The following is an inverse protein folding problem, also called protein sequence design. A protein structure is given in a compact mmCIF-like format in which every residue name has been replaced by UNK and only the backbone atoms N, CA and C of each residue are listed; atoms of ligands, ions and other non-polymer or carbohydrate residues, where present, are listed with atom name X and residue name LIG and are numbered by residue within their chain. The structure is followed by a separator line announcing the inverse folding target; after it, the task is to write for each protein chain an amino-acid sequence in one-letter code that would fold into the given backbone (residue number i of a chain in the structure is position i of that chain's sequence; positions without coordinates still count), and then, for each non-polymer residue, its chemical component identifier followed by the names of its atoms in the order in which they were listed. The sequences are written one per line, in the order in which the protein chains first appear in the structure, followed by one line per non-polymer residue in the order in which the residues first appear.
data_IF_235305685652
#
_entry.id   IF_235305685652
#
_cell.length_a   1.000
_cell.length_b   1.000
_cell.length_c   1.000
_cell.angle_alpha   90.00
_cell.angle_beta   90.00
_cell.angle_gamma   90.00
#
_symmetry.space_group_name_H-M   'P 1'
#
loop_
_entity.id
_entity.type
_entity.pdbx_description
1 polymer ?
#
# COMPACT_ATOMS: atom_id res chain seq x y z
N UNK A 1 20.70 0.22 -8.08
CA UNK A 1 19.41 -0.14 -7.23
C UNK A 1 18.45 -0.27 -8.57
N UNK A 2 18.04 1.04 -9.31
CA UNK A 2 17.12 0.74 -10.38
C UNK A 2 17.27 -1.01 -11.13
N UNK A 3 18.35 -1.57 -11.91
CA UNK A 3 17.73 -2.26 -12.13
C UNK A 3 17.68 -3.47 -11.35
N UNK A 4 17.83 -3.84 -9.93
CA UNK A 4 17.36 -4.82 -9.42
C UNK A 4 15.73 -4.69 -9.18
N UNK A 5 15.65 -3.48 -8.91
CA UNK A 5 13.75 -3.09 -9.08
C UNK A 5 13.37 -3.52 -10.19
N UNK A 6 13.60 -3.23 -10.92
CA UNK A 6 13.14 -3.72 -12.29
C UNK A 6 13.09 -4.69 -12.48
N UNK A 7 14.18 -5.60 -11.82
CA UNK A 7 14.27 -7.28 -12.08
C UNK A 7 13.56 -7.61 -11.20
N UNK A 8 13.59 -7.28 -10.01
CA UNK A 8 12.10 -7.68 -9.00
C UNK A 8 10.75 -7.11 -9.24
N UNK A 9 10.61 -6.17 -9.99
CA UNK A 9 9.18 -5.88 -10.82
C UNK A 9 9.09 -6.92 -12.19
N UNK A 10 9.88 -7.45 -12.90
CA UNK A 10 10.31 -8.55 -13.85
C UNK A 10 9.48 -7.89 -15.10
N UNK A 11 10.42 -6.88 -15.18
CA UNK A 11 9.84 -5.90 -16.82
C UNK A 11 10.99 -5.11 -17.03
N UNK A 12 10.70 -4.85 -18.40
CA UNK A 12 11.92 -3.58 -19.35
C UNK A 12 11.04 -2.66 -19.55
N UNK A 13 11.01 -1.68 -19.05
CA UNK A 13 10.35 -0.46 -19.38
C UNK A 13 10.67 0.29 -20.83
N UNK A 14 9.48 0.38 -21.19
CA UNK A 14 9.99 1.22 -22.99
C UNK A 14 9.68 2.93 -22.37
N UNK A 15 9.58 3.51 -23.44
CA UNK A 15 9.24 4.63 -23.38
C UNK A 15 7.89 5.54 -22.57
N UNK A 16 7.97 6.16 -21.99
CA UNK A 16 6.60 7.20 -21.09
C UNK A 16 6.00 7.33 -21.83
N UNK A 17 4.29 6.32 -21.22
CA UNK A 17 3.11 6.27 -21.64
C UNK A 17 2.72 5.64 -20.78
N UNK A 18 0.74 6.28 -20.95
CA UNK A 18 0.29 5.71 -19.66
C UNK A 18 0.17 4.00 -20.33
N UNK A 19 0.07 3.10 -21.20
CA UNK A 19 0.06 1.78 -21.26
C UNK A 19 1.61 1.01 -20.26
N UNK A 20 2.70 1.75 -21.05
CA UNK A 20 3.78 1.32 -19.32
C UNK A 20 3.72 1.78 -18.73
N UNK A 21 3.18 2.78 -18.25
CA UNK A 21 2.96 3.49 -16.32
C UNK A 21 1.83 2.18 -16.15
N UNK A 22 0.93 1.79 -16.12
CA UNK A 22 0.08 0.64 -16.24
C UNK A 22 0.65 -0.86 -16.22
N UNK A 23 1.29 -1.07 -16.88
CA UNK A 23 2.10 -1.94 -16.45
C UNK A 23 3.37 -2.28 -15.73
N UNK A 24 3.93 -0.88 -15.15
CA UNK A 24 4.78 -0.49 -13.90
C UNK A 24 4.45 -0.68 -13.05
N UNK A 25 2.79 0.09 -12.69
CA UNK A 25 1.78 -0.04 -11.64
C UNK A 25 1.63 -1.86 -11.05
N UNK A 26 1.15 -2.21 -11.92
CA UNK A 26 0.65 -3.61 -11.74
C UNK A 26 1.67 -4.42 -11.49
N UNK A 27 2.86 -4.32 -12.14
CA UNK A 27 3.96 -5.54 -11.90
C UNK A 27 4.22 -5.03 -10.22
N UNK A 28 4.43 -3.46 -10.28
CA UNK A 28 4.76 -3.29 -8.75
C UNK A 28 3.62 -3.75 -7.39
N UNK A 29 2.66 -3.80 -7.60
CA UNK A 29 1.44 -4.03 -6.67
C UNK A 29 1.12 -6.18 -6.73
N UNK A 30 1.47 -6.47 -7.42
CA UNK A 30 1.78 -7.74 -7.37
C UNK A 30 2.58 -8.74 -7.26
N UNK A 31 3.72 -7.70 -7.14
CA UNK A 31 5.42 -8.81 -6.91
C UNK A 31 5.96 -7.95 -5.81
N UNK A 32 5.81 -6.52 -5.33
CA UNK A 32 6.16 -5.89 -4.64
C UNK A 32 5.17 -5.61 -3.02
N UNK A 33 5.21 -6.70 -2.35
CA UNK A 33 3.97 -6.65 -1.34
C UNK A 33 4.19 -5.76 -0.17
N UNK A 34 3.12 -5.07 0.28
CA UNK A 34 2.85 -4.24 1.20
C UNK A 34 2.94 -5.01 2.37
N UNK A 35 4.08 -4.17 3.34
CA UNK A 35 4.28 -5.12 4.57
C UNK A 35 4.84 -3.96 5.74
N UNK A 36 4.43 -4.53 7.24
CA UNK A 36 4.85 -3.88 8.51
C UNK A 36 5.37 -4.42 8.74
N UNK A 37 6.41 -5.44 8.44
CA UNK A 37 7.13 -6.62 9.70
C UNK A 37 8.46 -5.75 10.23
N UNK A 38 9.19 -5.00 9.67
CA UNK A 38 9.97 -4.69 10.68
C UNK A 38 9.51 -3.31 11.61
N UNK A 39 8.38 -2.73 11.79
CA UNK A 39 7.90 -1.74 11.99
C UNK A 39 7.52 -2.34 13.33
N UNK A 40 6.33 -3.48 13.14
CA UNK A 40 6.39 -4.36 14.02
C UNK A 40 7.14 -5.34 14.96
N UNK A 41 8.74 -5.04 14.69
CA UNK A 41 9.75 -5.52 15.34
C UNK A 41 10.84 -4.69 15.66
N UNK A 42 9.37 -3.05 16.01
CA UNK A 42 10.10 -2.25 16.68
C UNK A 42 11.49 -1.74 16.18
N UNK A 43 11.76 -2.06 14.69
CA UNK A 43 13.02 -1.53 13.54
C UNK A 43 12.47 -1.16 12.54
N UNK A 44 12.01 0.32 12.61
CA UNK A 44 11.48 0.79 11.43
C UNK A 44 12.66 1.18 10.35
N UNK A 45 12.31 0.92 8.79
CA UNK A 45 13.16 1.65 7.78
C UNK A 45 12.84 2.99 7.78
N UNK A 46 13.76 3.76 7.16
CA UNK A 46 13.43 5.22 6.68
C UNK A 46 12.73 5.12 5.56
N UNK A 47 12.49 6.42 5.38
CA UNK A 47 11.53 6.74 4.25
C UNK A 47 12.39 7.21 2.72
N UNK A 48 13.92 7.15 3.15
CA UNK A 48 14.66 7.83 1.84
C UNK A 48 14.24 6.81 0.72
N UNK A 49 13.25 7.41 -0.50
CA UNK A 49 13.15 7.04 -1.75
C UNK A 49 14.49 6.10 -2.66
N UNK A 50 15.74 6.08 -1.92
CA UNK A 50 16.65 5.49 -2.82
C UNK A 50 16.84 4.28 -1.94
N UNK A 51 17.14 4.13 -0.92
CA UNK A 51 16.96 3.39 -0.02
C UNK A 51 15.75 2.63 0.35
N UNK A 52 14.96 2.72 0.12
CA UNK A 52 13.24 2.23 0.06
C UNK A 52 13.31 1.17 -1.55
N UNK A 53 13.67 1.91 -2.48
CA UNK A 53 13.64 1.20 -3.63
C UNK A 53 14.91 0.02 -3.80
N UNK A 54 16.27 0.24 -2.97
CA UNK A 54 17.49 -0.45 -2.65
C UNK A 54 17.13 -1.40 -1.94
N UNK A 55 16.14 -1.34 -1.20
CA UNK A 55 15.70 -2.35 -0.02
C UNK A 55 14.94 -3.26 -0.68
N UNK A 56 13.57 -2.84 -1.37
CA UNK A 56 12.87 -3.19 -2.57
C UNK A 56 13.36 -4.39 -3.67
N UNK A 57 14.43 -4.08 -4.52
CA UNK A 57 15.31 -4.72 -5.35
C UNK A 57 16.03 -6.01 -4.48
N UNK A 58 16.45 -6.02 -3.26
CA UNK A 58 16.53 -7.36 -2.30
C UNK A 58 15.56 -8.31 -1.89
N UNK A 59 14.35 -7.98 -2.71
CA UNK A 59 13.31 -8.55 -2.00
C UNK A 59 11.99 -8.29 -1.07
N UNK A 60 12.66 -7.01 -0.32
CA UNK A 60 11.44 -6.41 0.64
C UNK A 60 10.59 -5.76 0.16
N UNK A 61 9.51 -5.64 1.19
CA UNK A 61 8.41 -4.56 1.07
C UNK A 61 8.71 -3.57 1.75
N UNK A 62 7.37 -2.68 2.05
CA UNK A 62 7.27 -1.77 2.67
C UNK A 62 5.52 -1.71 3.36
N UNK A 63 5.72 -0.45 3.85
CA UNK A 63 4.42 0.58 3.63
C UNK A 63 4.52 1.63 2.58
N UNK A 64 3.20 2.55 2.81
CA UNK A 64 3.18 3.49 1.87
C UNK A 64 4.32 4.69 1.39
N UNK A 65 4.85 5.05 2.75
CA UNK A 65 5.99 5.85 2.05
C UNK A 65 7.13 5.21 1.73
N UNK A 66 7.69 3.78 1.50
CA UNK A 66 8.52 2.87 1.26
C UNK A 66 8.36 2.81 -0.35
N UNK A 67 6.99 2.31 -0.27
CA UNK A 67 6.39 1.98 -1.98
C UNK A 67 6.24 2.93 -2.69
N UNK A 68 5.37 4.00 -2.62
CA UNK A 68 5.33 5.35 -3.53
C UNK A 68 6.39 5.74 -3.50
N UNK A 69 7.56 5.76 -2.61
CA UNK A 69 8.64 6.69 -2.80
C UNK A 69 9.77 6.09 -3.65
N UNK A 70 9.95 4.61 -3.46
CA UNK A 70 10.33 3.92 -4.20
C UNK A 70 10.22 3.80 -6.00
N UNK A 71 8.58 3.69 -5.90
CA UNK A 71 7.59 3.92 -7.10
C UNK A 71 8.13 4.77 -7.88
N UNK A 72 7.61 6.54 -7.15
CA UNK A 72 7.94 7.82 -7.72
C UNK A 72 9.63 7.91 -8.13
N UNK A 73 10.26 7.07 -7.33
CA UNK A 73 11.66 7.68 -8.14
C UNK A 73 12.04 6.34 -9.12
N UNK A 74 11.43 5.46 -9.35
CA UNK A 74 11.44 4.78 -11.06
C UNK A 74 10.90 5.38 -11.71
N UNK A 75 9.83 6.08 -11.52
CA UNK A 75 9.05 6.43 -12.76
C UNK A 75 9.98 8.17 -12.77
N UNK A 76 10.63 8.69 -12.14
CA UNK A 76 11.04 9.60 -12.13
C UNK A 76 12.35 9.18 -13.01
N UNK A 77 12.79 8.51 -12.84
CA UNK A 77 14.20 7.70 -13.57
C UNK A 77 13.46 7.35 -14.80
N UNK A 78 12.63 7.25 -15.10
CA UNK A 78 11.63 7.07 -16.75
C UNK A 78 11.71 7.82 -17.46
N UNK A 79 11.50 8.63 -16.73
CA UNK A 79 11.20 10.39 -17.35
C UNK A 79 9.71 10.32 -17.24
N UNK A 80 9.06 9.94 -16.11
CA UNK A 80 7.90 10.50 -15.91
C UNK A 80 7.66 11.65 -15.06
N UNK A 81 6.51 12.41 -15.50
CA UNK A 81 6.34 13.48 -14.40
C UNK A 81 5.53 13.50 -13.48
N UNK A 82 5.69 13.16 -12.32
CA UNK A 82 5.82 12.31 -11.10
C UNK A 82 5.56 13.57 -10.06
N UNK A 83 4.45 13.72 -9.27
CA UNK A 83 4.47 14.79 -7.67
C UNK A 83 3.93 13.71 -6.71
N UNK A 84 4.47 14.47 -6.09
CA UNK A 84 4.39 13.74 -4.26
C UNK A 84 3.18 14.69 -3.82
N UNK A 85 1.65 13.53 -3.49
CA UNK A 85 0.99 14.56 -3.00
C UNK A 85 0.67 14.03 -1.20
N UNK A 86 0.46 14.97 -0.14
CA UNK A 86 0.08 14.76 1.42
C UNK A 86 -0.91 14.06 1.07
N UNK A 87 -1.20 12.75 1.17
CA UNK A 87 -2.80 12.16 1.59
C UNK A 87 -3.34 11.79 3.21
N UNK A 88 -4.33 11.35 3.75
CA UNK A 88 -5.13 11.16 4.62
C UNK A 88 -5.69 10.20 4.86
N UNK A 89 -5.67 8.94 4.67
CA UNK A 89 -6.06 7.44 4.89
C UNK A 89 -7.15 7.37 6.16
N UNK A 90 -8.23 7.13 6.02
CA UNK A 90 -9.24 7.02 6.86
C UNK A 90 -10.00 5.82 6.79
N UNK A 91 -10.19 5.36 8.31
CA UNK A 91 -11.10 4.00 8.39
C UNK A 91 -12.55 4.24 8.86
N UNK A 92 -12.66 5.19 9.58
CA UNK A 92 -14.34 5.95 9.32
C UNK A 92 -15.20 6.24 8.54
N UNK A 93 -16.22 6.59 8.69
CA UNK A 93 -17.07 6.95 7.36
C UNK A 93 -16.40 8.49 6.76
N UNK A 94 -16.37 9.44 7.74
CA UNK A 94 -16.35 10.29 7.67
C UNK A 94 -14.84 11.37 7.06
N UNK A 95 -14.20 11.71 6.26
CA UNK A 95 -12.88 11.86 5.49
C UNK A 95 -12.15 12.75 6.86
N UNK A 96 -10.95 12.54 6.50
CA UNK A 96 -10.00 13.23 7.91
C UNK A 96 -9.47 14.04 7.24
N UNK A 97 -9.15 14.78 5.88
CA UNK A 97 -8.58 15.33 5.05
C UNK A 97 -6.77 15.19 4.69
N UNK A 98 -6.01 15.98 4.13
CA UNK A 98 -4.53 15.09 4.20
C UNK A 98 -3.66 15.83 5.58
N UNK A 99 -4.03 14.54 5.77
CA UNK A 99 -3.12 14.79 7.28
C UNK A 99 -1.96 14.27 7.48
N UNK A 100 -1.04 13.61 6.11
CA UNK A 100 0.03 13.31 5.76
C UNK A 100 0.13 11.56 6.14
N UNK A 101 -1.18 10.72 7.08
CA UNK A 101 -0.35 9.65 7.03
C UNK A 101 -0.49 8.92 6.02
N UNK A 102 -0.73 9.04 4.56
CA UNK A 102 -0.38 8.92 3.73
C UNK A 102 0.55 9.28 2.54
N UNK A 103 1.56 9.09 1.54
CA UNK A 103 2.08 9.64 0.62
C UNK A 103 1.06 8.85 -0.70
N UNK A 104 0.60 9.79 -1.61
CA UNK A 104 -0.13 9.99 -2.76
C UNK A 104 0.88 10.28 -3.54
N UNK A 105 0.39 9.83 -5.42
CA UNK A 105 1.15 10.05 -6.39
C UNK A 105 0.28 10.38 -7.56
N UNK A 106 0.79 11.59 -8.21
CA UNK A 106 0.43 11.37 -9.52
C UNK A 106 1.13 11.55 -10.54
N UNK A 107 0.64 11.04 -11.73
CA UNK A 107 1.88 11.53 -13.04
C UNK A 107 0.99 12.18 -13.89
N UNK A 108 1.96 13.02 -14.41
CA UNK A 108 1.23 13.78 -16.06
C UNK A 108 1.72 13.87 -17.16
N UNK A 109 0.98 14.20 -18.11
CA UNK A 109 2.12 14.43 -19.50
C UNK A 109 1.32 13.07 -20.14
N UNK A 110 0.78 12.57 -19.82
CA UNK A 110 0.10 11.13 -20.23
C UNK A 110 -1.29 11.22 -20.96
N UNK A 111 -1.93 12.00 -21.80
CA UNK A 111 -2.81 12.24 -22.81
C UNK A 111 -3.47 10.55 -23.18
N UNK A 112 -4.93 10.10 -22.72
CA UNK A 112 -5.50 9.29 -23.20
C UNK A 112 -6.66 9.76 -23.76
N UNK A 113 -7.45 8.64 -24.24
CA UNK A 113 -8.80 9.33 -24.88
C UNK A 113 -9.85 9.12 -23.36
N UNK A 114 -9.56 8.17 -22.19
CA UNK A 114 -10.21 8.32 -20.75
C UNK A 114 -9.60 9.00 -20.10
N UNK A 115 -8.06 9.77 -20.30
CA UNK A 115 -7.54 11.08 -19.49
C UNK A 115 -7.16 12.17 -20.29
N UNK A 116 -8.16 12.92 -21.26
CA UNK A 116 -7.33 14.24 -22.09
C UNK A 116 -6.92 15.21 -21.25
N UNK A 117 -6.43 15.15 -20.49
CA UNK A 117 -6.11 16.13 -19.08
C UNK A 117 -4.29 15.60 -19.21
N UNK A 118 -4.48 14.55 -19.14
CA UNK A 118 -3.04 13.01 -19.09
C UNK A 118 -2.60 13.39 -17.53
N UNK A 119 -3.57 13.48 -16.65
CA UNK A 119 -3.17 13.38 -15.20
C UNK A 119 -3.95 12.16 -14.77
N UNK A 120 -2.82 11.17 -13.82
CA UNK A 120 -3.55 10.30 -13.46
C UNK A 120 -3.15 10.31 -11.89
N UNK A 121 -3.85 9.74 -11.19
CA UNK A 121 -4.07 9.42 -9.38
C UNK A 121 -3.23 7.86 -9.95
N UNK A 122 -1.69 7.43 -9.36
CA UNK A 122 -1.14 6.60 -9.35
C UNK A 122 -0.73 6.49 -7.45
N UNK A 123 -0.58 4.64 -6.83
CA UNK A 123 -0.62 4.83 -5.82
C UNK A 123 -0.49 2.99 -5.49
N UNK A 124 1.05 3.10 -5.17
CA UNK A 124 1.35 1.48 -5.15
C UNK A 124 1.12 1.28 -4.43
N UNK A 125 0.82 2.13 -2.76
CA UNK A 125 1.38 2.12 -1.20
C UNK A 125 -0.34 1.45 -0.82
N UNK A 126 -1.58 1.91 -1.14
CA UNK A 126 -2.79 1.79 -0.60
C UNK A 126 -3.26 0.08 -0.10
N UNK A 127 -2.13 -0.72 -0.01
CA UNK A 127 -2.11 -2.63 -0.38
C UNK A 127 -3.44 -2.70 -0.92
N UNK A 128 -4.48 -2.69 -0.52
CA UNK A 128 -5.34 -3.44 -1.35
C UNK A 128 -6.33 -3.21 -1.91
N UNK A 129 -5.83 -1.91 -2.36
CA UNK A 129 -6.89 -0.99 -3.29
C UNK A 129 -5.63 -0.85 -5.14
N UNK A 130 -5.46 0.20 -5.33
CA UNK A 130 -5.15 0.03 -6.79
C UNK A 130 -4.61 -0.85 -7.09
N UNK A 131 -4.61 -1.83 -8.46
CA UNK A 131 -3.84 -2.62 -9.28
C UNK A 131 -3.58 -1.45 -10.63
N UNK A 132 -4.23 -0.93 -11.21
CA UNK A 132 -4.12 0.27 -12.43
C UNK A 132 -3.93 1.75 -11.50
N UNK A 133 -3.65 3.11 -12.09
CA UNK A 133 -3.59 3.83 -11.96
C UNK A 133 -5.01 4.55 -12.49
N UNK A 134 -5.51 5.25 -11.91
CA UNK A 134 -7.04 6.18 -11.75
C UNK A 134 -6.50 7.21 -12.64
N UNK A 135 -7.51 7.86 -13.83
CA UNK A 135 -7.24 9.16 -14.60
C UNK A 135 -7.87 9.86 -12.92
N UNK A 136 -7.00 11.17 -13.14
CA UNK A 136 -7.57 12.38 -12.11
C UNK A 136 -8.49 12.60 -12.23
N UNK A 137 -9.90 11.92 -12.47
CA UNK A 137 -11.16 12.54 -13.21
C UNK A 137 -12.29 11.93 -12.21
N UNK A 138 -13.06 12.79 -11.85
CA UNK A 138 -14.49 12.37 -10.88
C UNK A 138 -15.28 11.25 -11.92
N UNK A 139 -15.69 10.42 -11.17
CA UNK A 139 -15.94 9.13 -11.55
C UNK A 139 -16.24 7.82 -10.33
N UNK A 140 -16.61 6.45 -11.05
CA UNK A 140 -16.56 5.51 -11.02
C UNK A 140 -15.46 4.46 -11.66
N UNK A 141 -14.92 3.96 -10.79
CA UNK A 141 -13.62 3.08 -11.55
C UNK A 141 -13.68 1.61 -10.96
N UNK A 142 -13.38 0.12 -11.58
CA UNK A 142 -13.71 -0.87 -11.84
C UNK A 142 -12.30 -1.41 -12.35
N UNK A 143 -11.66 -1.94 -10.91
CA UNK A 143 -10.93 -2.94 -11.15
C UNK A 143 -10.79 -4.24 -10.77
N UNK A 144 -11.07 -5.31 -11.44
CA UNK A 144 -11.67 -6.75 -11.05
C UNK A 144 -12.53 -6.52 -10.28
N UNK A 145 -12.67 -7.81 -8.87
CA UNK A 145 -13.99 -7.32 -8.01
C UNK A 145 -14.03 -5.84 -7.31
N UNK A 146 -13.09 -5.33 -7.66
CA UNK A 146 -13.45 -3.84 -6.77
C UNK A 146 -13.75 -2.88 -7.46
N UNK A 147 -15.08 -1.85 -7.24
CA UNK A 147 -15.28 -0.35 -7.34
C UNK A 147 -14.46 0.53 -6.49
N UNK A 148 -14.49 2.05 -7.31
CA UNK A 148 -13.78 2.65 -6.42
C UNK A 148 -14.41 4.00 -6.96
N UNK A 149 -14.42 5.11 -5.99
CA UNK A 149 -15.27 6.39 -6.75
C UNK A 149 -13.76 7.46 -5.67
N UNK A 150 -13.52 8.45 -7.08
CA UNK A 150 -12.77 9.37 -7.23
C UNK A 150 -13.61 10.69 -7.37
N UNK A 151 -13.73 11.91 -6.37
CA UNK A 151 -13.80 13.07 -6.85
C UNK A 151 -13.10 14.02 -5.94
N UNK A 152 -13.79 15.45 -6.79
CA UNK A 152 -13.24 16.38 -5.68
C UNK A 152 -13.48 16.44 -4.20
N UNK A 153 -12.31 17.05 -3.46
CA UNK A 153 -12.52 16.64 -1.60
C UNK A 153 -13.57 17.82 -1.60
N UNK A 154 -14.19 17.57 -0.50
CA UNK A 154 -14.96 18.17 0.42
C UNK A 154 -14.67 19.33 1.39
N UNK A 155 -13.27 18.60 2.09
CA UNK A 155 -12.75 19.24 3.43
C UNK A 155 -10.87 19.68 2.57
N UNK A 156 -10.86 19.29 1.73
CA UNK A 156 -9.21 19.14 1.25
C UNK A 156 -9.14 20.62 -0.45
N UNK A 157 -9.45 21.91 -0.20
CA UNK A 157 -9.62 23.03 -0.94
C UNK A 157 -8.64 22.33 -2.28
N UNK A 158 -8.97 22.24 -3.68
CA UNK A 158 -8.40 21.44 -4.76
C UNK A 158 -8.07 20.21 -4.97
N UNK A 159 -8.15 19.76 -3.45
CA UNK A 159 -7.71 18.30 -3.56
C UNK A 159 -8.55 17.18 -3.87
N UNK A 160 -8.48 15.99 -4.02
CA UNK A 160 -9.44 15.05 -4.47
C UNK A 160 -9.77 13.55 -3.21
N UNK A 161 -10.67 13.22 -3.65
CA UNK A 161 -11.25 12.45 -2.42
C UNK A 161 -11.26 10.81 -3.28
N UNK A 162 -10.49 9.77 -2.78
CA UNK A 162 -10.53 8.52 -3.14
C UNK A 162 -11.53 7.98 -2.52
N UNK A 163 -12.77 7.07 -2.58
CA UNK A 163 -13.21 6.09 -1.90
C UNK A 163 -12.80 4.76 -2.33
N UNK A 164 -12.85 4.27 -1.25
CA UNK A 164 -12.34 2.46 -1.77
C UNK A 164 -13.51 1.98 -1.52
N UNK A 165 -13.39 0.28 -2.22
CA UNK A 165 -14.31 -0.83 -2.31
C UNK A 165 -14.86 -0.96 -0.86
N UNK A 166 -16.00 -0.90 -0.69
CA UNK A 166 -16.80 -1.66 0.24
C UNK A 166 -16.44 -3.08 0.99
N UNK A 167 -16.03 -3.44 2.30
CA UNK A 167 -15.59 -4.07 3.03
C UNK A 167 -14.27 -4.51 2.75
N UNK A 168 -13.20 -3.14 2.68
CA UNK A 168 -12.04 -3.57 2.33
C UNK A 168 -11.26 -2.52 3.46
N UNK A 169 -9.92 -2.77 3.84
CA UNK A 169 -8.90 -2.67 5.13
C UNK A 169 -9.15 -1.17 5.36
N UNK A 170 -9.48 0.08 4.73
CA UNK A 170 -10.25 1.28 4.71
C UNK A 170 -11.25 2.02 4.31
N UNK A 171 -11.78 3.20 4.32
CA UNK A 171 -13.02 3.19 3.98
C UNK A 171 -12.74 4.45 2.40
N UNK A 172 -11.38 5.57 2.72
CA UNK A 172 -11.01 6.43 2.07
C UNK A 172 -10.40 7.13 1.82
N UNK A 173 -9.44 7.91 1.54
CA UNK A 173 -8.17 8.88 1.67
C UNK A 173 -8.41 10.18 0.79
N UNK A 174 -8.31 11.27 1.00
CA UNK A 174 -8.56 12.48 0.63
C UNK A 174 -6.71 12.88 0.62
N UNK A 175 -6.50 13.75 -0.51
CA UNK A 175 -4.98 14.34 -0.94
C UNK A 175 -5.18 15.74 -1.39
N UNK A 176 -4.14 16.39 -0.96
CA UNK A 176 -3.70 17.74 -1.71
C UNK A 176 -3.60 18.01 -2.65
N UNK A 177 -3.38 19.13 -3.35
CA UNK A 177 -3.10 19.40 -4.57
C UNK A 177 -1.09 20.06 -4.18
N UNK A 178 -1.47 20.37 -3.97
CA UNK A 178 0.58 20.83 -2.69
C UNK A 178 1.57 19.75 -3.86
N UNK A 179 2.35 19.72 -4.74
CA UNK A 179 3.67 19.23 -4.50
C UNK A 179 4.59 18.94 -3.35
N UNK A 180 4.63 18.16 -3.21
CA UNK A 180 5.64 17.86 -1.77
C UNK A 180 7.00 17.12 -1.92
N UNK A 181 7.67 16.51 -0.82
CA UNK A 181 8.79 15.89 -0.90
C UNK A 181 9.02 15.24 0.31
N UNK A 182 9.85 14.36 0.49
CA UNK A 182 10.11 13.37 1.48
C UNK A 182 10.09 13.90 2.80
N UNK A 183 10.16 15.33 3.19
CA UNK A 183 10.52 15.71 4.52
C UNK A 183 9.23 16.06 5.23
N UNK A 184 8.04 16.49 4.25
CA UNK A 184 6.75 16.37 4.75
C UNK A 184 6.36 15.42 5.33
N UNK A 185 6.52 13.99 5.23
CA UNK A 185 6.32 12.51 5.73
C UNK A 185 7.15 12.19 7.38
N UNK A 186 8.46 12.80 7.07
CA UNK A 186 9.30 12.41 8.32
C UNK A 186 8.53 12.31 10.06
N UNK A 187 7.78 13.24 10.28
CA UNK A 187 6.74 13.58 11.66
C UNK A 187 5.70 12.63 11.96
N UNK A 188 5.09 12.20 10.43
CA UNK A 188 3.61 11.58 10.54
C UNK A 188 4.56 9.80 10.44
N UNK A 189 5.37 9.53 9.55
CA UNK A 189 6.62 8.14 10.08
C UNK A 189 7.08 7.89 10.88
N UNK A 190 7.75 8.98 11.91
CA UNK A 190 8.21 8.57 13.18
C UNK A 190 6.93 7.99 13.99
N UNK A 191 5.92 9.22 14.06
CA UNK A 191 4.74 8.57 14.71
C UNK A 191 4.06 7.48 14.64
N UNK A 192 3.72 6.79 13.12
CA UNK A 192 2.88 5.74 13.17
C UNK A 192 3.93 4.46 12.68
N UNK A 193 4.95 4.61 13.06
CA UNK A 193 6.07 3.60 12.72
C UNK A 193 6.57 3.16 14.18
N UNK A 194 7.00 3.91 15.30
CA UNK A 194 7.02 4.08 16.58
C UNK A 194 6.21 4.04 17.87
N UNK A 195 4.51 5.01 17.41
CA UNK A 195 3.68 5.25 18.33
C UNK A 195 3.13 3.43 18.89
N UNK A 196 2.40 3.79 20.23
CA UNK A 196 2.16 1.63 20.51
C UNK A 196 0.69 2.15 20.14
N UNK A 197 0.01 3.41 19.76
CA UNK A 197 -0.95 3.56 19.57
C UNK A 197 -0.93 3.50 18.08
N UNK A 198 -0.12 3.31 17.35
CA UNK A 198 0.09 2.97 15.48
C UNK A 198 -0.96 1.36 15.58
N UNK A 199 -1.91 1.59 14.27
CA UNK A 199 -1.74 -0.03 13.64
C UNK A 199 -0.72 -0.58 13.00
N UNK A 200 0.27 -0.23 12.65
CA UNK A 200 1.72 -0.61 11.97
C UNK A 200 2.14 -0.88 12.99
N UNK A 201 2.51 -0.69 14.80
CA UNK A 201 3.24 -1.59 15.64
C UNK A 201 2.32 -2.17 16.21
N UNK A 202 1.07 -2.69 15.98
CA UNK A 202 0.31 -3.44 16.97
C UNK A 202 -0.19 -4.69 16.13
N UNK A 203 -0.09 -4.53 14.77
CA UNK A 203 -0.71 -5.33 14.01
C UNK A 203 0.60 -5.85 12.95
N UNK A 204 1.05 -7.17 12.84
CA UNK A 204 1.76 -7.32 11.49
C UNK A 204 0.60 -7.78 10.55
N UNK A 205 0.96 -6.99 9.28
CA UNK A 205 -0.04 -6.60 8.21
C UNK A 205 0.95 -7.46 6.88
N UNK A 206 0.94 -8.02 5.84
CA UNK A 206 1.10 -8.32 5.22
C UNK A 206 -0.16 -8.45 3.69
N UNK A 207 0.35 -7.64 2.81
CA UNK A 207 -0.83 -7.17 1.43
C UNK A 207 -0.10 -7.96 0.40
N UNK A 208 -1.32 -8.14 -0.69
CA UNK A 208 -0.71 -8.22 -1.79
C UNK A 208 -1.88 -7.96 -2.58
N UNK A 209 -1.95 -7.14 -3.43
CA UNK A 209 -3.05 -7.00 -4.58
C UNK A 209 -2.29 -7.56 -6.49
N UNK A 210 -3.75 -8.27 -7.04
CA UNK A 210 -3.51 -9.08 -8.10
C UNK A 210 -4.67 -8.62 -9.27
N UNK A 211 -4.77 -8.91 -10.00
CA UNK A 211 -5.80 -8.37 -11.07
C UNK A 211 -7.36 -8.64 -10.68
N UNK A 212 -7.62 -9.96 -10.04
CA UNK A 212 -8.33 -10.85 -9.93
C UNK A 212 -8.77 -10.50 -8.23
N UNK A 213 -7.86 -9.89 -7.59
CA UNK A 213 -8.19 -9.54 -5.96
C UNK A 213 -7.31 -9.60 -5.26
N UNK A 214 -7.55 -9.66 -3.60
CA UNK A 214 -6.05 -9.48 -2.66
C UNK A 214 -6.10 -10.34 -2.05
N UNK A 215 -4.60 -11.05 -1.07
CA UNK A 215 -4.22 -11.99 -0.48
C UNK A 215 -3.74 -10.54 0.63
N UNK A 216 -4.06 -11.09 1.93
CA UNK A 216 -4.14 -10.11 2.83
C UNK A 216 -3.42 -11.43 4.15
N UNK A 217 -2.09 -11.50 5.02
CA UNK A 217 -2.10 -12.18 5.99
C UNK A 217 -1.94 -10.95 6.98
N UNK A 218 -2.92 -10.81 7.85
CA UNK A 218 -3.19 -9.82 9.16
C UNK A 218 -3.07 -10.69 10.90
N UNK A 219 -2.25 -10.61 11.53
CA UNK A 219 -1.51 -11.30 12.82
C UNK A 219 -1.83 -12.98 12.16
N UNK A 220 -2.39 -13.35 12.82
CA UNK A 220 -2.87 -14.69 12.16
C UNK A 220 -4.32 -15.15 11.23
N UNK A 221 -4.71 -13.93 10.97
CA UNK A 221 -5.98 -14.15 10.07
C UNK A 221 -5.18 -13.84 8.29
N UNK A 222 -5.84 -15.11 7.30
CA UNK A 222 -6.11 -14.76 6.13
C UNK A 222 -7.32 -14.61 6.12
N UNK A 223 -6.41 -13.28 5.15
CA UNK A 223 -7.75 -12.58 4.38
C UNK A 223 -7.60 -12.90 2.96
N UNK A 224 -8.70 -13.24 2.07
CA UNK A 224 -8.86 -13.09 1.28
C UNK A 224 -9.75 -12.27 -0.04
N UNK A 225 -9.64 -11.87 -0.72
CA UNK A 225 -11.02 -11.07 -1.42
C UNK A 225 -10.72 -11.34 -2.92
N UNK A 226 -12.09 -12.02 -3.56
CA UNK A 226 -11.71 -12.03 -4.78
C UNK A 226 -13.46 -11.85 -5.95
N UNK A 227 -13.50 -12.42 -6.95
CA UNK A 227 -15.19 -12.15 -7.58
C UNK A 227 -15.69 -12.86 -6.76
N UNK A 228 -15.71 -14.04 -6.19
CA UNK A 228 -16.44 -14.96 -5.48
C UNK A 228 -17.10 -14.30 -4.22
N UNK A 229 -16.28 -13.52 -3.35
CA UNK A 229 -16.53 -12.66 -2.35
C UNK A 229 -15.28 -12.48 -1.50
N UNK A 230 -15.42 -12.62 -0.13
CA UNK A 230 -14.30 -12.11 1.05
C UNK A 230 -14.20 -13.52 2.03
N UNK A 231 -13.18 -14.01 2.48
CA UNK A 231 -13.17 -15.01 2.73
C UNK A 231 -12.03 -14.75 3.95
N UNK A 232 -12.22 -14.68 5.33
CA UNK A 232 -11.54 -14.54 6.39
C UNK A 232 -11.71 -16.07 7.45
N UNK A 233 -10.03 -16.49 7.80
CA UNK A 233 -9.74 -17.55 8.73
C UNK A 233 -8.42 -17.14 9.59
N UNK A 234 -8.87 -17.70 10.59
CA UNK A 234 -7.36 -18.19 11.37
C UNK A 234 -6.40 -19.35 10.51
N UNK A 235 -5.01 -19.27 10.50
CA UNK A 235 -4.21 -20.04 10.24
C UNK A 235 -4.52 -21.10 11.47
N UNK A 236 -4.00 -22.35 11.31
CA UNK A 236 -4.02 -23.56 12.10
C UNK A 236 -2.44 -23.59 13.24
N UNK A 237 -1.97 -22.85 12.50
CA UNK A 237 -0.44 -22.55 13.60
C UNK A 237 0.49 -22.52 12.96
N UNK A 238 1.88 -22.65 13.37
CA UNK A 238 2.83 -21.84 12.85
C UNK A 238 3.10 -22.28 11.57
N UNK A 239 3.36 -23.68 10.86
CA UNK A 239 3.54 -24.02 9.86
C UNK A 239 2.96 -23.43 8.61
N UNK A 240 1.52 -23.65 8.80
CA UNK A 240 0.68 -22.49 7.87
C UNK A 240 0.66 -21.22 7.97
N UNK A 241 1.12 -20.34 9.08
CA UNK A 241 1.15 -18.93 8.94
C UNK A 241 2.95 -18.91 8.44
N UNK A 242 3.83 -19.55 8.60
CA UNK A 242 5.00 -19.42 7.50
C UNK A 242 4.47 -19.59 6.47
N UNK A 243 3.66 -20.90 5.72
CA UNK A 243 3.66 -21.31 4.47
C UNK A 243 2.93 -20.08 3.67
N UNK A 244 1.87 -19.17 4.58
CA UNK A 244 1.34 -18.37 4.06
C UNK A 244 2.39 -16.87 3.59
N UNK A 245 3.11 -16.47 4.41
CA UNK A 245 3.97 -15.30 4.33
C UNK A 245 5.22 -15.60 3.15
N UNK A 246 5.60 -16.93 3.11
CA UNK A 246 6.50 -17.24 1.66
C UNK A 246 5.47 -17.28 0.83
N UNK A 247 4.38 -17.07 0.69
CA UNK A 247 3.23 -16.62 -0.80
C UNK A 247 3.70 -15.28 -1.27
N UNK A 248 4.06 -14.39 -0.49
CA UNK A 248 4.23 -12.61 -0.34
C UNK A 248 5.53 -12.51 -1.16
N UNK A 249 6.75 -13.77 -1.30
CA UNK A 249 7.60 -13.71 -1.91
C UNK A 249 8.93 -12.66 -1.02
N UNK A 250 8.52 -12.43 0.07
CA UNK A 250 9.59 -11.51 0.97
C UNK A 250 10.84 -12.26 1.00
N UNK A 251 11.98 -11.82 0.81
CA UNK A 251 13.19 -12.13 1.49
C UNK A 251 13.73 -11.89 3.34
N UNK A 252 13.43 -12.85 3.99
CA UNK A 252 13.34 -12.60 5.59
C UNK A 252 14.45 -13.31 5.97
N UNK A 253 15.75 -13.37 5.08
CA UNK A 253 17.04 -13.32 5.91
C UNK A 253 17.61 -12.80 6.76
N UNK A 254 18.28 -13.29 8.09
CA UNK A 254 18.36 -12.14 9.24
C UNK A 254 16.87 -11.98 10.30
N UNK A 255 15.36 -12.29 10.00
CA UNK A 255 14.43 -12.34 10.92
C UNK A 255 14.19 -13.92 11.68
N UNK A 256 14.44 -13.74 13.22
CA UNK A 256 13.86 -14.57 13.96
C UNK A 256 12.62 -15.12 13.68
N UNK A 257 11.86 -16.05 12.94
CA UNK A 257 10.36 -16.17 12.21
C UNK A 257 10.31 -17.10 13.65
N UNK A 258 11.30 -17.51 14.71
CA UNK A 258 9.86 -18.54 16.00
C UNK A 258 9.82 -17.16 16.79
N UNK A 259 10.52 -16.36 16.90
CA UNK A 259 10.19 -14.86 17.85
C UNK A 259 9.49 -14.19 17.06
N UNK A 260 9.23 -13.95 15.99
CA UNK A 260 8.13 -13.21 15.22
C UNK A 260 6.74 -14.18 15.18
N UNK A 261 6.68 -15.21 14.81
CA UNK A 261 5.60 -16.17 15.29
C UNK A 261 5.00 -16.40 16.67
N UNK A 262 5.94 -15.71 18.04
CA UNK A 262 5.62 -16.15 19.09
C UNK A 262 4.72 -14.89 19.35
N UNK A 263 5.44 -14.04 19.05
CA UNK A 263 4.46 -12.15 19.47
C UNK A 263 3.75 -12.07 18.34
N UNK A 264 3.47 -12.66 17.31
CA UNK A 264 2.04 -12.46 16.63
C UNK A 264 0.80 -13.64 17.03
N UNK A 265 1.35 -14.63 17.44
CA UNK A 265 0.24 -15.13 17.92
C UNK A 265 -0.29 -14.88 19.70
N UNK A 266 0.69 -14.31 20.37
CA UNK A 266 0.36 -13.64 22.03
C UNK A 266 -0.45 -12.35 21.60
N UNK A 267 -0.02 -11.57 20.29
CA UNK A 267 -0.85 -10.65 19.85
C UNK A 267 -2.54 -10.80 19.64
N UNK A 268 -2.52 -11.88 19.06
CA UNK A 268 -3.84 -12.22 18.30
C UNK A 268 -4.51 -13.25 19.42
N UNK A 269 -4.19 -13.43 20.27
CA UNK A 269 -4.75 -14.39 21.21
C UNK A 269 -5.76 -13.12 22.10
N UNK A 270 -4.73 -12.33 22.69
CA UNK A 270 -4.92 -11.03 23.36
C UNK A 270 -5.97 -9.96 22.97
N UNK A 271 -6.02 -10.29 21.57
CA UNK A 271 -7.10 -8.72 20.49
C UNK A 271 -8.61 -10.13 20.68
N UNK A 272 -8.58 -11.71 20.00
CA UNK A 272 -9.38 -12.61 20.19
C UNK A 272 -9.99 -12.44 21.55
N UNK A 273 -9.52 -12.30 22.44
CA UNK A 273 -10.04 -12.27 23.54
C UNK A 273 -10.81 -10.72 24.14
N UNK A 274 -10.27 -9.68 23.80
CA UNK A 274 -10.88 -8.80 23.79
C UNK A 274 -11.98 -8.38 22.97
N UNK A 275 -12.23 -9.08 22.03
CA UNK A 275 -13.05 -8.85 20.86
C UNK A 275 -14.27 -9.98 21.56
N UNK A 276 -14.27 -11.29 22.23
CA UNK A 276 -15.69 -11.91 23.16
C UNK A 276 -15.88 -10.83 24.23
N UNK A 277 -15.34 -10.35 24.72
CA UNK A 277 -15.93 -9.23 25.75
C UNK A 277 -16.64 -7.99 25.33
N UNK A 278 -16.48 -7.78 24.18
CA UNK A 278 -16.88 -7.04 23.67
C UNK A 278 -18.39 -7.30 23.41
N UNK A 279 -18.61 -8.61 23.16
CA UNK A 279 -19.94 -9.08 22.68
C UNK A 279 -21.20 -9.67 24.16
N UNK A 280 -20.90 -9.93 25.45
CA UNK A 280 -21.15 -10.13 26.27
C UNK A 280 -21.63 -8.71 26.96
#
# INVERSE_FOLDING_TARGET
MIEAYLDRLGVRPTEPSIAELTALHRAHVERIPYENIEIYRGRPPGIDPAESLGWMGRGRGGYCYQLNGAFATLLAHLGYAVTWHVGGVHTAVEPVGATGNHLALTVSGLPSPECPEGVWFVDAGLGDALHDPLPLRAGTYRQGPFEYALEPSKIVEGGWHFAHAADSSFAGMDFGPVANGVQTFAANHAHLSTSPESGFTRVLTVQRRTADGVDILRGCQVIRRDAAGKTVRDVAGKAEWLAELDRFGLRLEGIDLNTLWAKVLADHEAWSASQKSEVQ
#
